data_IF_673400821415
#
_entry.id   IF_673400821415
#
_cell.length_a   1.000
_cell.length_b   1.000
_cell.length_c   1.000
_cell.angle_alpha   90.00
_cell.angle_beta   90.00
_cell.angle_gamma   90.00
#
_symmetry.space_group_name_H-M   'P 1'
#
loop_
_entity.id
_entity.type
_entity.pdbx_description
1 polymer ?
#
# COMPACT_ATOMS: atom_id res chain seq x y z
N UNK A 1 53.96 7.46 -50.53
CA UNK A 1 53.11 6.76 -50.07
C UNK A 1 53.19 5.35 -49.69
N UNK A 2 51.95 5.23 -49.04
CA UNK A 2 51.88 3.77 -48.39
C UNK A 2 52.07 4.02 -47.24
N UNK A 3 51.03 3.01 -45.99
CA UNK A 3 50.88 3.51 -45.11
C UNK A 3 51.00 2.11 -43.92
N UNK A 4 50.92 2.33 -42.55
CA UNK A 4 50.61 0.97 -41.64
C UNK A 4 51.77 0.94 -40.80
N UNK A 5 51.28 0.95 -39.16
CA UNK A 5 50.15 0.44 -38.61
C UNK A 5 49.61 0.58 -37.11
N UNK A 6 48.43 1.36 -37.17
CA UNK A 6 48.14 2.17 -35.80
C UNK A 6 47.99 1.32 -34.45
N UNK A 7 49.08 1.84 -33.73
CA UNK A 7 48.62 1.56 -32.42
C UNK A 7 47.74 1.78 -31.75
N UNK A 8 47.24 0.48 -30.95
CA UNK A 8 46.17 0.74 -30.11
C UNK A 8 45.22 1.50 -29.40
N UNK A 9 43.91 1.36 -29.79
CA UNK A 9 42.85 1.32 -28.72
C UNK A 9 41.84 0.87 -28.51
N UNK A 10 42.04 -0.46 -27.86
CA UNK A 10 40.93 -1.35 -27.51
C UNK A 10 39.74 -0.70 -27.25
N UNK A 11 38.68 -0.16 -27.67
CA UNK A 11 37.55 0.60 -26.88
C UNK A 11 36.56 -0.88 -26.96
N UNK A 12 36.62 -1.50 -26.17
CA UNK A 12 35.60 -2.57 -25.24
C UNK A 12 34.86 -1.55 -25.11
N UNK A 13 33.66 -1.14 -25.92
CA UNK A 13 32.12 -0.63 -25.38
C UNK A 13 31.24 -1.54 -24.91
N UNK A 14 32.03 -1.56 -23.09
CA UNK A 14 31.54 -2.60 -22.33
C UNK A 14 30.14 -2.04 -22.28
N UNK A 15 29.07 -2.46 -22.95
CA UNK A 15 27.35 -1.94 -22.95
C UNK A 15 27.18 -2.18 -21.58
N UNK A 16 27.17 -1.69 -20.60
CA UNK A 16 26.33 -1.87 -18.84
C UNK A 16 24.97 -2.04 -19.32
N UNK A 17 24.60 -3.34 -19.33
CA UNK A 17 23.56 -3.63 -19.50
C UNK A 17 22.63 -3.34 -17.65
N UNK A 18 21.89 -1.86 -17.86
CA UNK A 18 21.55 -1.87 -16.51
C UNK A 18 20.36 -2.49 -16.57
N UNK A 19 20.16 -3.95 -16.29
CA UNK A 19 19.22 -4.50 -16.01
C UNK A 19 18.47 -3.94 -14.89
N UNK A 20 16.96 -3.16 -15.53
CA UNK A 20 16.22 -2.99 -14.63
C UNK A 20 15.45 -3.91 -13.30
N UNK A 21 15.98 -4.40 -12.67
CA UNK A 21 15.36 -5.91 -11.60
C UNK A 21 14.60 -4.85 -11.18
N UNK A 22 12.85 -4.38 -11.62
CA UNK A 22 12.02 -4.50 -11.06
C UNK A 22 11.98 -5.83 -9.96
N UNK A 23 12.30 -5.47 -8.62
CA UNK A 23 12.33 -6.78 -7.56
C UNK A 23 10.82 -6.42 -7.20
N UNK A 24 10.06 -7.59 -7.49
CA UNK A 24 8.58 -7.83 -7.31
C UNK A 24 8.72 -7.78 -5.68
N UNK A 25 7.51 -7.15 -5.51
CA UNK A 25 7.35 -7.20 -3.67
C UNK A 25 7.33 -8.60 -3.24
N UNK A 26 7.95 -8.56 -1.61
CA UNK A 26 8.38 -9.77 -1.34
C UNK A 26 6.96 -10.33 -1.51
N UNK A 27 6.54 -11.63 -1.76
CA UNK A 27 5.03 -12.67 -1.37
C UNK A 27 5.36 -12.83 0.28
N UNK A 28 4.45 -13.22 1.00
CA UNK A 28 3.52 -13.78 1.97
C UNK A 28 3.31 -12.82 2.48
N UNK A 29 2.54 -13.25 3.75
CA UNK A 29 1.81 -12.49 4.77
C UNK A 29 2.34 -11.55 5.43
N UNK A 30 3.70 -11.18 5.67
CA UNK A 30 4.31 -10.26 6.17
C UNK A 30 5.33 -9.57 5.68
N UNK A 31 4.46 -9.42 3.74
CA UNK A 31 5.14 -8.45 3.29
C UNK A 31 4.84 -7.12 2.98
N UNK A 32 3.04 -7.10 3.34
CA UNK A 32 2.79 -5.68 3.02
C UNK A 32 3.01 -4.39 3.90
N UNK A 33 3.58 -3.65 3.11
CA UNK A 33 4.29 -2.23 3.46
C UNK A 33 2.56 -1.37 4.16
N UNK A 34 2.82 -0.40 4.54
CA UNK A 34 1.44 0.37 5.44
C UNK A 34 0.43 0.71 4.11
N UNK A 35 -0.60 0.23 4.48
CA UNK A 35 -1.53 0.98 2.84
C UNK A 35 -1.81 2.54 2.72
N UNK A 36 -1.80 2.66 1.61
CA UNK A 36 -1.62 4.35 2.01
C UNK A 36 -3.03 4.97 2.34
N UNK A 37 -3.20 5.90 3.12
CA UNK A 37 -4.29 6.58 3.47
C UNK A 37 -4.28 7.98 2.90
N UNK A 38 -5.58 8.61 2.44
CA UNK A 38 -6.01 10.34 1.88
C UNK A 38 -6.81 10.02 3.02
N UNK A 39 -6.52 11.95 4.03
CA UNK A 39 -7.09 12.37 4.36
C UNK A 39 -8.07 13.35 3.22
N UNK A 40 -9.12 13.97 4.08
CA UNK A 40 -9.73 15.03 3.33
C UNK A 40 -9.69 16.25 4.43
N UNK A 41 -10.51 17.44 3.97
CA UNK A 41 -10.62 18.98 4.88
C UNK A 41 -11.37 18.44 6.08
N UNK A 42 -12.65 17.66 6.02
CA UNK A 42 -13.91 16.93 6.87
C UNK A 42 -13.39 15.75 7.94
N UNK A 43 -12.31 14.94 7.20
CA UNK A 43 -12.28 13.85 8.10
C UNK A 43 -10.25 13.78 7.71
N UNK A 44 -10.13 12.76 8.91
CA UNK A 44 -8.87 12.47 9.02
C UNK A 44 -8.07 11.05 9.71
N UNK A 45 -6.95 11.06 9.45
CA UNK A 45 -6.77 9.75 10.50
C UNK A 45 -6.62 10.41 12.00
N UNK A 46 -7.05 9.61 12.67
CA UNK A 46 -7.17 9.69 14.18
C UNK A 46 -5.86 8.73 14.39
N UNK A 47 -5.68 7.34 13.87
CA UNK A 47 -4.78 5.99 14.83
C UNK A 47 -4.61 5.27 12.92
N UNK A 48 -3.50 4.75 13.25
CA UNK A 48 -3.15 3.76 12.27
C UNK A 48 -2.12 2.92 13.06
N UNK A 49 -2.42 1.62 12.98
CA UNK A 49 -1.21 0.47 13.71
C UNK A 49 -1.37 -0.79 12.57
N UNK A 50 0.10 -0.98 12.69
CA UNK A 50 0.37 -2.21 11.90
C UNK A 50 1.05 -3.12 12.97
N UNK A 51 0.67 -4.09 13.18
CA UNK A 51 0.63 -5.68 13.90
C UNK A 51 1.31 -6.83 13.61
N UNK A 52 2.24 -7.60 14.24
CA UNK A 52 1.87 -9.00 13.51
C UNK A 52 0.47 -9.86 14.60
N UNK A 53 -0.26 -10.30 13.86
CA UNK A 53 -0.67 -11.46 14.44
C UNK A 53 -0.17 -12.30 15.65
N UNK A 54 -0.54 -13.06 16.74
CA UNK A 54 0.25 -13.48 17.04
C UNK A 54 -0.30 -15.21 16.65
N UNK A 55 -1.49 -15.36 16.35
CA UNK A 55 -2.71 -17.03 16.30
C UNK A 55 -1.88 -17.47 14.36
N UNK A 56 -1.83 -16.08 13.50
CA UNK A 56 -1.33 -16.65 12.16
C UNK A 56 0.12 -15.96 11.86
N UNK A 57 0.62 -15.43 12.45
CA UNK A 57 1.91 -14.90 12.05
C UNK A 57 1.72 -13.81 11.23
N UNK A 58 1.27 -13.42 10.57
CA UNK A 58 0.77 -12.57 9.42
C UNK A 58 0.28 -11.03 9.90
N UNK A 59 0.67 -10.14 9.12
CA UNK A 59 0.31 -8.83 9.19
C UNK A 59 -0.55 -8.22 9.24
N UNK A 60 -0.86 -7.39 10.38
CA UNK A 60 -2.64 -7.15 10.34
C UNK A 60 -2.37 -5.35 10.42
N UNK A 61 -3.17 -4.30 9.75
CA UNK A 61 -3.05 -3.03 9.90
C UNK A 61 -4.45 -2.73 10.60
N UNK A 62 -4.80 -2.08 11.31
CA UNK A 62 -5.75 -1.35 12.13
C UNK A 62 -5.98 0.05 11.73
N UNK A 63 -6.60 0.62 10.80
CA UNK A 63 -7.21 1.88 10.83
C UNK A 63 -8.55 2.60 11.59
N UNK A 64 -8.01 3.51 12.08
CA UNK A 64 -8.82 4.39 12.59
C UNK A 64 -9.39 6.22 11.96
N UNK A 65 -10.10 6.21 11.16
CA UNK A 65 -10.50 7.79 10.35
C UNK A 65 -11.53 8.49 11.70
N UNK A 66 -11.95 9.36 11.98
CA UNK A 66 -12.49 10.52 12.54
C UNK A 66 -12.92 11.42 11.49
N UNK A 67 -14.10 11.85 12.19
CA UNK A 67 -14.79 13.10 11.50
C UNK A 67 -13.50 14.34 12.49
N UNK A 68 -13.68 15.73 11.20
CA UNK A 68 -13.00 16.92 12.01
C UNK A 68 -13.96 18.25 12.51
N UNK A 69 -15.20 17.67 12.00
CA UNK A 69 -16.57 18.27 12.14
C UNK A 69 -17.02 17.18 13.60
N UNK A 70 -17.59 18.00 14.08
CA UNK A 70 -18.69 17.94 15.64
C UNK A 70 -20.12 16.94 15.02
N UNK A 71 -20.59 15.54 15.34
CA UNK A 71 -21.50 15.77 14.41
C UNK A 71 -21.89 15.14 13.21
N UNK A 72 -20.94 14.85 12.55
CA UNK A 72 -20.35 14.16 11.05
C UNK A 72 -20.31 12.53 11.01
N UNK A 73 -20.98 12.26 9.97
CA UNK A 73 -20.62 10.53 9.96
C UNK A 73 -19.41 10.40 8.92
N UNK A 74 -18.61 9.30 9.77
CA UNK A 74 -17.21 8.98 9.23
C UNK A 74 -17.58 7.94 8.17
N UNK A 75 -16.90 7.68 7.57
CA UNK A 75 -17.02 6.70 6.50
C UNK A 75 -15.66 6.36 5.87
N UNK A 76 -14.78 4.83 5.00
CA UNK A 76 -13.62 4.84 4.78
C UNK A 76 -14.10 4.27 3.39
N UNK A 77 -13.52 4.79 2.34
CA UNK A 77 -13.07 4.72 1.32
C UNK A 77 -12.24 3.24 0.72
N UNK A 78 -12.80 2.48 -0.01
CA UNK A 78 -11.25 1.70 -0.49
C UNK A 78 -11.27 2.14 -2.26
N UNK A 79 -9.86 2.03 -2.30
CA UNK A 79 -9.38 2.33 -3.74
C UNK A 79 -9.62 3.09 -4.44
N UNK A 80 -10.03 4.20 -3.68
CA UNK A 80 -10.44 5.58 -4.61
C UNK A 80 -12.01 5.64 -5.16
N UNK A 81 -12.78 4.53 -4.71
CA UNK A 81 -14.36 3.56 -5.51
C UNK A 81 -14.95 3.38 -3.87
N UNK A 82 -15.11 2.24 -3.65
CA UNK A 82 -16.15 1.49 -2.82
C UNK A 82 -16.16 2.05 -2.00
N UNK A 83 -17.45 2.84 -1.52
CA UNK A 83 -17.80 3.02 -0.13
C UNK A 83 -17.74 1.78 1.01
N UNK A 84 -16.51 2.27 2.17
CA UNK A 84 -17.29 1.09 3.01
C UNK A 84 -17.91 1.20 3.99
N UNK A 85 -17.63 0.79 5.12
CA UNK A 85 -18.49 0.95 6.04
C UNK A 85 -18.58 2.41 7.26
N UNK A 86 -19.88 2.54 7.43
CA UNK A 86 -20.15 3.93 8.45
C UNK A 86 -20.03 3.72 9.76
N UNK A 87 -20.19 5.09 10.27
CA UNK A 87 -20.55 5.34 11.70
C UNK A 87 -20.61 6.82 11.81
N UNK A 88 -21.29 7.06 12.96
CA UNK A 88 -21.29 8.60 13.47
C UNK A 88 -19.91 8.58 14.13
N UNK A 89 -19.22 9.75 13.71
CA UNK A 89 -17.81 10.17 14.23
C UNK A 89 -16.69 9.26 13.90
N UNK A 90 -16.89 8.17 14.30
CA UNK A 90 -15.31 7.17 14.65
C UNK A 90 -15.61 6.18 13.77
N UNK A 91 -14.62 5.68 12.38
CA UNK A 91 -14.56 4.44 11.77
C UNK A 91 -13.75 4.02 11.94
N UNK A 92 -13.25 2.24 12.86
CA UNK A 92 -12.08 1.78 12.52
C UNK A 92 -12.29 0.67 11.54
N UNK A 93 -11.60 -0.32 10.63
CA UNK A 93 -11.32 -1.55 10.27
C UNK A 93 -10.24 -1.87 10.31
N UNK A 94 -10.08 -3.35 9.93
CA UNK A 94 -8.50 -4.20 9.63
C UNK A 94 -8.35 -4.58 9.03
N UNK A 95 -7.48 -4.96 8.28
CA UNK A 95 -7.06 -5.24 6.83
C UNK A 95 -6.03 -6.60 7.68
N UNK A 96 -5.71 -7.61 6.98
CA UNK A 96 -4.82 -8.73 7.29
C UNK A 96 -4.39 -8.58 5.62
N UNK A 97 -3.15 -9.02 5.21
CA UNK A 97 -2.44 -9.01 5.09
C UNK A 97 -2.40 -10.97 4.37
N UNK A 98 -2.45 -10.98 3.35
CA UNK A 98 -2.54 -12.22 2.67
C UNK A 98 -1.18 -13.07 1.99
N UNK A 99 -1.37 -14.04 1.90
CA UNK A 99 -0.18 -14.93 1.45
C UNK A 99 0.74 -14.19 0.06
N UNK A 100 -0.23 -13.53 -0.66
CA UNK A 100 0.12 -12.85 -1.90
C UNK A 100 0.90 -11.42 -1.64
N UNK A 101 0.87 -10.98 -0.26
CA UNK A 101 1.37 -9.86 0.09
C UNK A 101 0.33 -8.88 -0.01
N UNK A 102 -0.90 -8.84 -0.23
CA UNK A 102 -1.56 -7.86 -0.30
C UNK A 102 -2.55 -7.92 0.80
N UNK A 103 -2.94 -6.51 0.84
CA UNK A 103 -4.05 -5.91 1.85
C UNK A 103 -5.65 -7.08 1.64
N UNK A 104 -6.49 -6.96 2.64
CA UNK A 104 -7.43 -7.91 2.21
C UNK A 104 -8.51 -7.24 3.90
N UNK A 105 -9.47 -6.31 3.08
CA UNK A 105 -10.59 -6.15 3.99
C UNK A 105 -11.65 -7.13 4.06
N UNK A 106 -12.29 -7.74 4.82
CA UNK A 106 -12.84 -9.37 5.31
C UNK A 106 -13.87 -8.63 6.39
N UNK A 107 -15.47 -8.72 5.70
CA UNK A 107 -16.58 -8.52 6.76
C UNK A 107 -17.62 -9.55 6.45
N UNK A 108 -17.88 -10.09 7.25
CA UNK A 108 -19.10 -11.41 6.84
C UNK A 108 -18.69 -12.04 5.46
N UNK A 109 -19.65 -12.03 4.57
CA UNK A 109 -19.06 -12.94 3.32
C UNK A 109 -18.34 -11.87 2.00
N UNK A 110 -17.49 -11.13 2.63
CA UNK A 110 -16.97 -10.28 1.66
C UNK A 110 -15.97 -9.90 1.80
N UNK A 111 -14.70 -10.26 1.29
CA UNK A 111 -13.54 -10.11 0.91
C UNK A 111 -13.22 -9.28 0.04
N UNK A 112 -12.07 -8.23 0.05
CA UNK A 112 -11.75 -7.05 -0.46
C UNK A 112 -10.64 -6.73 -0.58
N UNK A 113 -9.73 -6.98 -1.95
CA UNK A 113 -8.21 -6.84 -1.58
C UNK A 113 -8.11 -5.03 -1.81
N UNK A 114 -7.31 -4.56 -0.78
CA UNK A 114 -7.33 -3.12 -0.27
C UNK A 114 -5.49 -2.94 -0.94
N UNK A 115 -5.45 -1.56 -2.08
CA UNK A 115 -4.28 -0.86 -1.86
C UNK A 115 -4.47 0.60 -1.97
N UNK A 116 -5.74 1.32 -1.60
CA UNK A 116 -5.71 2.72 -0.56
C UNK A 116 -6.85 2.73 -0.15
N UNK A 117 -6.77 3.48 0.96
CA UNK A 117 -7.78 3.92 2.02
C UNK A 117 -8.20 5.73 1.63
N UNK A 118 -9.32 6.39 1.63
CA UNK A 118 -9.61 7.55 2.21
C UNK A 118 -10.75 7.73 3.43
N UNK A 119 -10.21 8.28 4.13
CA UNK A 119 -10.94 8.72 5.10
C UNK A 119 -11.84 10.28 4.71
N UNK A 120 -13.31 9.72 4.67
CA UNK A 120 -14.51 10.92 4.65
C UNK A 120 -15.51 11.05 5.78
N UNK A 121 -15.76 12.33 5.58
CA UNK A 121 -16.71 12.39 6.68
C UNK A 121 -18.15 12.97 5.50
N UNK A 122 -19.38 13.02 6.13
CA UNK A 122 -20.74 13.70 5.54
C UNK A 122 -20.88 15.27 6.27
#
# INVERSE_FOLDING_TARGET
MTFSSSLFLVLFAGIILISNVQALPPKGCTSCLMVPIEETEKAGISSTNKTRNTETGCFVQTVQCMSKENDSDTYIQFNKGRKGLFAAVQQTIQLNCNEEGKWEFRHSKLTLTVSSLTCLST
#
